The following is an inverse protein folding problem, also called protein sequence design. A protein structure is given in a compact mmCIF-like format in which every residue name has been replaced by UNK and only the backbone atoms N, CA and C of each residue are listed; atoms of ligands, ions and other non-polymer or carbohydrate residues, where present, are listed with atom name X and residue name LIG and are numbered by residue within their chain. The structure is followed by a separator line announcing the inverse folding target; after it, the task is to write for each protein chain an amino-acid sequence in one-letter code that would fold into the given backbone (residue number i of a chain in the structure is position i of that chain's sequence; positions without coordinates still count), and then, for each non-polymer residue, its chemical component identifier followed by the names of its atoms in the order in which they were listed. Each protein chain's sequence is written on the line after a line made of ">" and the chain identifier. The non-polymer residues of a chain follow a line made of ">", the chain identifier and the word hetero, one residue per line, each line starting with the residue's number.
data_IF_137448372712
#
_entry.id   IF_137448372712
#
_cell.length_a   1.000
_cell.length_b   1.000
_cell.length_c   1.000
_cell.angle_alpha   90.00
_cell.angle_beta   90.00
_cell.angle_gamma   90.00
#
_symmetry.space_group_name_H-M   'P 1'
#
loop_
_entity.id
_entity.type
_entity.pdbx_description
1 polymer ?
#
# COMPACT_ATOMS: atom_id res chain seq x y z
N UNK A 1 -1.39 -8.53 8.16
CA UNK A 1 -1.53 -6.91 7.61
C UNK A 1 -2.82 -7.53 6.14
N UNK A 2 -3.66 -6.48 6.14
CA UNK A 2 -4.87 -7.39 4.98
C UNK A 2 -5.05 -5.74 3.98
N UNK A 3 -4.89 -5.93 2.99
CA UNK A 3 -4.93 -4.78 2.10
C UNK A 3 -6.21 -5.12 0.99
N UNK A 4 -6.96 -4.10 0.26
CA UNK A 4 -7.95 -4.48 -0.35
C UNK A 4 -7.43 -3.81 -1.70
N UNK A 5 -6.74 -4.26 -3.10
CA UNK A 5 -6.38 -4.20 -4.38
C UNK A 5 -7.49 -3.64 -5.51
N UNK A 6 -7.40 -2.84 -6.21
CA UNK A 6 -7.78 -2.43 -7.42
C UNK A 6 -7.32 -2.83 -8.42
N UNK A 7 -7.66 -3.09 -9.66
CA UNK A 7 -6.82 -3.48 -10.69
C UNK A 7 -5.73 -2.79 -10.83
N UNK A 8 -5.61 -1.67 -10.71
CA UNK A 8 -4.39 -1.39 -11.07
C UNK A 8 -3.28 -1.65 -9.97
N UNK A 9 -3.50 -1.51 -8.70
CA UNK A 9 -2.45 -1.98 -7.62
C UNK A 9 -2.37 -3.75 -7.59
N UNK A 10 -3.43 -4.10 -7.79
CA UNK A 10 -3.32 -5.66 -8.44
C UNK A 10 -2.80 -5.97 -9.00
N UNK A 11 -2.38 -5.95 -10.12
CA UNK A 11 -1.33 -5.46 -11.61
C UNK A 11 -0.24 -5.27 -11.14
N UNK A 12 -0.01 -4.20 -10.60
CA UNK A 12 1.51 -3.46 -10.27
C UNK A 12 2.26 -3.99 -8.92
N UNK A 13 1.55 -5.02 -8.81
CA UNK A 13 1.93 -6.10 -7.20
C UNK A 13 2.09 -7.03 -7.40
N UNK A 14 1.74 -7.96 -8.52
CA UNK A 14 2.21 -8.82 -9.34
C UNK A 14 3.50 -8.52 -9.85
N UNK A 15 4.11 -7.14 -10.37
CA UNK A 15 5.04 -7.07 -11.20
C UNK A 15 5.99 -6.83 -10.18
N UNK A 16 5.74 -5.78 -9.35
CA UNK A 16 6.91 -5.70 -8.14
C UNK A 16 7.66 -7.02 -7.46
N UNK A 17 6.21 -7.78 -7.29
CA UNK A 17 6.11 -8.70 -6.00
C UNK A 17 5.59 -10.08 -6.31
N UNK A 18 6.36 -10.79 -7.23
CA UNK A 18 5.69 -11.99 -7.89
C UNK A 18 5.80 -12.89 -6.84
N UNK A 19 6.23 -13.34 -5.83
CA UNK A 19 6.73 -14.29 -4.95
C UNK A 19 5.42 -13.79 -3.90
N UNK A 20 4.55 -12.41 -4.10
CA UNK A 20 3.69 -12.03 -3.11
C UNK A 20 2.07 -13.03 -3.85
N UNK A 21 2.22 -12.74 -4.98
CA UNK A 21 0.80 -13.13 -5.60
C UNK A 21 0.15 -14.13 -5.24
N UNK A 22 0.87 -15.09 -4.32
CA UNK A 22 0.07 -16.58 -3.68
C UNK A 22 -0.39 -16.14 -2.47
N UNK A 23 -0.52 -14.91 -2.59
CA UNK A 23 -1.29 -14.52 -0.98
C UNK A 23 -2.71 -13.39 -1.41
N UNK A 24 -2.53 -13.10 -2.72
CA UNK A 24 -3.92 -12.56 -3.31
C UNK A 24 -4.97 -13.90 -3.42
N UNK A 25 -5.92 -13.18 -3.08
CA UNK A 25 -7.08 -13.74 -3.50
C UNK A 25 -8.26 -13.23 -3.69
N UNK A 26 -8.77 -13.14 -5.42
CA UNK A 26 -9.65 -12.85 -5.77
C UNK A 26 -11.08 -12.17 -4.58
N UNK A 27 -11.86 -11.01 -4.87
CA UNK A 27 -12.94 -10.59 -3.92
C UNK A 27 -14.53 -11.12 -4.60
N UNK A 28 -15.22 -11.04 -4.41
CA UNK A 28 -17.21 -11.06 -5.07
C UNK A 28 -16.90 -9.79 -5.86
N UNK A 29 -16.57 -8.77 -5.55
CA UNK A 29 -16.78 -7.50 -5.88
C UNK A 29 -15.81 -7.07 -7.06
N UNK A 30 -14.71 -7.88 -7.56
CA UNK A 30 -14.01 -7.20 -8.79
C UNK A 30 -12.65 -7.19 -8.10
N UNK A 31 -12.30 -6.95 -7.13
CA UNK A 31 -11.15 -6.21 -6.32
C UNK A 31 -10.32 -8.08 -5.68
N UNK A 32 -9.37 -7.69 -5.08
CA UNK A 32 -8.34 -8.53 -4.48
C UNK A 32 -8.15 -8.46 -3.00
N UNK A 33 -7.78 -9.13 -2.64
CA UNK A 33 -7.25 -9.12 -1.00
C UNK A 33 -5.89 -9.87 -0.91
N UNK A 34 -5.06 -8.56 -0.45
CA UNK A 34 -3.64 -9.21 -0.44
C UNK A 34 -3.87 -9.65 1.59
N UNK A 35 -3.52 -10.79 1.92
CA UNK A 35 -3.34 -11.22 3.29
C UNK A 35 -1.73 -11.36 3.42
N UNK A 36 -1.00 -10.54 4.14
CA UNK A 36 0.55 -10.51 4.07
C UNK A 36 0.96 -10.29 5.72
N UNK A 37 1.98 -10.71 5.78
CA UNK A 37 2.71 -10.41 6.83
C UNK A 37 4.07 -9.87 6.15
N UNK A 38 4.87 -8.85 6.69
CA UNK A 38 5.59 -8.13 6.47
C UNK A 38 6.98 -7.64 7.32
N UNK A 39 8.23 -7.80 7.21
CA UNK A 39 9.16 -7.78 8.48
C UNK A 39 9.40 -5.79 8.28
N UNK A 40 9.18 -5.77 7.48
CA UNK A 40 9.53 -3.93 7.35
C UNK A 40 8.35 -3.00 6.52
N UNK A 41 8.00 -1.88 6.59
CA UNK A 41 6.89 -1.12 6.48
C UNK A 41 7.32 -0.64 4.82
N UNK A 42 8.91 -0.06 4.35
CA UNK A 42 9.10 0.51 4.30
C UNK A 42 8.44 0.43 2.29
N UNK A 43 8.98 -0.84 2.02
CA UNK A 43 8.63 -1.17 0.86
C UNK A 43 7.15 -1.02 0.72
N UNK A 44 6.29 -1.80 1.19
CA UNK A 44 5.18 -2.09 1.29
C UNK A 44 4.51 -0.23 1.11
N UNK A 45 5.04 0.61 2.02
CA UNK A 45 4.18 1.40 2.33
C UNK A 45 4.99 2.69 1.16
N UNK A 46 5.48 2.62 0.56
CA UNK A 46 5.98 3.48 -0.51
C UNK A 46 4.81 2.79 -1.84
N UNK A 47 4.59 1.84 -1.99
CA UNK A 47 3.69 0.83 -2.80
C UNK A 47 2.55 1.95 -2.44
N UNK A 48 2.01 0.99 -0.98
CA UNK A 48 0.73 2.29 -1.09
C UNK A 48 0.51 3.16 -1.25
N UNK A 49 1.21 4.01 -0.70
CA UNK A 49 1.49 5.25 -0.97
C UNK A 49 1.67 6.14 -2.26
N UNK A 50 2.06 5.35 -3.16
CA UNK A 50 2.13 5.91 -4.85
C UNK A 50 1.08 4.94 -5.73
N UNK A 51 -0.65 4.24 -4.85
CA UNK A 51 -1.21 3.89 -5.15
C UNK A 51 -2.84 3.99 -4.32
N UNK A 52 -2.54 5.16 -3.29
CA UNK A 52 -3.26 5.42 -2.49
C UNK A 52 -4.71 5.25 -2.61
N UNK A 53 -5.38 5.61 -3.78
CA UNK A 53 -6.49 5.79 -4.35
C UNK A 53 -7.27 4.83 -5.13
N UNK A 54 -6.09 3.82 -4.77
CA UNK A 54 -6.92 2.45 -5.65
C UNK A 54 -6.41 1.18 -4.70
N UNK A 55 -5.76 1.27 -3.01
CA UNK A 55 -5.86 0.67 -1.91
C UNK A 55 -6.46 0.99 -0.97
N UNK A 56 -7.15 -0.01 -0.37
CA UNK A 56 -7.40 0.32 1.07
C UNK A 56 -6.83 -0.55 2.23
N UNK A 57 -6.55 -0.27 3.37
CA UNK A 57 -6.51 -0.67 4.16
C UNK A 57 -7.27 -0.92 5.48
N UNK A 58 -7.44 -2.62 5.26
CA UNK A 58 -8.19 -3.49 5.89
C UNK A 58 -8.34 -3.89 7.37
N UNK A 59 -7.22 -4.31 7.33
CA UNK A 59 -6.71 -4.52 8.49
C UNK A 59 -4.39 -4.49 9.07
N UNK A 60 -4.60 -3.85 10.08
CA UNK A 60 -3.25 -3.50 10.21
C UNK A 60 -2.79 -2.04 11.02
N UNK A 61 -2.96 -1.54 11.80
CA UNK A 61 -2.82 -0.97 12.97
C UNK A 61 -1.58 -0.46 12.61
N UNK A 62 -0.55 -1.25 12.97
CA UNK A 62 1.14 -0.55 12.68
C UNK A 62 2.02 -0.42 11.45
N UNK A 63 0.89 -0.99 10.55
CA UNK A 63 1.37 -0.46 9.07
C UNK A 63 0.21 1.10 9.17
N UNK A 64 -1.02 1.04 9.35
CA UNK A 64 -1.40 2.68 9.79
C UNK A 64 -0.69 3.39 10.06
N UNK A 65 -0.23 3.20 11.37
CA UNK A 65 0.41 4.42 12.21
C UNK A 65 2.12 4.68 11.38
N UNK A 66 2.33 3.50 10.55
CA UNK A 66 3.46 3.51 9.83
C UNK A 66 3.06 4.81 8.46
N UNK A 67 1.86 4.50 8.14
CA UNK A 67 2.23 5.62 6.89
C UNK A 67 1.41 6.71 7.32
N UNK A 68 1.04 7.08 8.38
CA UNK A 68 0.42 8.07 8.81
C UNK A 68 1.53 9.18 9.13
N UNK A 69 2.96 8.50 9.82
CA UNK A 69 4.10 8.75 10.38
C UNK A 69 4.75 9.76 8.59
N UNK A 70 4.81 8.79 7.78
CA UNK A 70 5.19 9.23 6.35
C UNK A 70 4.65 9.69 5.59
N UNK A 71 2.77 10.38 5.62
CA UNK A 71 2.41 10.92 5.13
C UNK A 71 2.79 12.38 5.77
N UNK A 72 2.77 12.69 7.36
CA UNK A 72 3.14 13.46 7.61
C UNK A 72 4.02 14.56 7.00
N UNK A 73 5.31 13.20 7.10
CA UNK A 73 6.58 13.69 6.35
C UNK A 73 6.40 14.57 5.05
N UNK A 74 5.93 13.51 4.31
CA UNK A 74 5.75 13.74 2.71
C UNK A 74 5.20 15.14 3.12
N UNK A 75 3.78 15.55 3.65
CA UNK A 75 3.46 16.51 3.57
C UNK A 75 4.63 17.80 3.69
N UNK A 76 5.31 17.78 4.64
CA UNK A 76 6.15 18.90 5.30
C UNK A 76 7.53 18.36 4.01
N UNK A 77 7.95 17.59 3.29
CA UNK A 77 8.74 17.49 2.13
C UNK A 77 8.56 18.00 1.30
N UNK A 78 6.90 18.21 1.22
CA UNK A 78 6.45 18.96 -0.28
C UNK A 78 6.00 20.26 0.31
N UNK A 79 5.94 20.92 0.82
CA UNK A 79 5.80 22.43 1.61
C UNK A 79 6.91 23.22 1.23
N UNK A 80 8.45 22.01 1.81
CA UNK A 80 9.89 23.04 1.24
C UNK A 80 10.17 22.96 -0.33
N UNK A 81 9.40 21.66 -1.10
CA UNK A 81 9.65 21.25 -2.18
C UNK A 81 9.21 22.67 -3.14
N UNK A 82 7.55 22.90 -2.74
CA UNK A 82 7.10 23.80 -3.42
C UNK A 82 7.05 25.35 -2.99
N UNK A 83 7.72 25.44 -2.08
CA UNK A 83 8.69 27.20 -1.56
C UNK A 83 9.50 27.43 -2.18
N UNK A 84 10.23 26.62 -3.43
CA UNK A 84 11.90 26.71 -4.05
C UNK A 84 11.38 27.60 -5.43
#
# INVERSE_FOLDING_TARGET
>A
MKLRLGQLSHNLFKEEYPQGAHYITPNADGSWLLDIEVCDYRGLGRFVLGLFKDIEIIEGDGFKAYLRAEIESLIDSSNQLLQK
#
